data_IF_378801768350
#
_entry.id   IF_378801768350
#
_cell.length_a   1.000
_cell.length_b   1.000
_cell.length_c   1.000
_cell.angle_alpha   90.00
_cell.angle_beta   90.00
_cell.angle_gamma   90.00
#
_symmetry.space_group_name_H-M   'P 1'
#
loop_
_entity.id
_entity.type
_entity.pdbx_description
1 polymer ?
#
# COMPACT_ATOMS: atom_id res chain seq x y z
N UNK A 1 23.21 39.60 -17.16
CA UNK A 1 23.52 38.32 -18.08
C UNK A 1 24.65 37.60 -17.67
N UNK A 2 26.04 37.78 -16.87
CA UNK A 2 27.04 36.74 -16.45
C UNK A 2 26.20 36.63 -15.23
N UNK A 3 26.04 36.89 -14.14
CA UNK A 3 25.54 36.27 -13.23
C UNK A 3 24.24 34.86 -13.78
N UNK A 4 23.39 34.95 -14.73
CA UNK A 4 22.52 34.29 -14.99
C UNK A 4 23.47 32.79 -15.50
N UNK A 5 24.01 33.65 -16.72
CA UNK A 5 24.92 32.19 -17.06
C UNK A 5 25.73 31.68 -15.86
N UNK A 6 26.72 31.63 -15.10
CA UNK A 6 27.05 31.25 -14.12
C UNK A 6 26.03 30.38 -12.83
N UNK A 7 24.43 30.78 -13.01
CA UNK A 7 23.90 29.94 -12.22
C UNK A 7 23.38 28.96 -12.62
N UNK A 8 23.16 29.28 -13.91
CA UNK A 8 22.97 27.96 -15.02
C UNK A 8 23.75 26.85 -15.03
N UNK A 9 25.15 27.41 -15.89
CA UNK A 9 26.27 26.73 -15.60
C UNK A 9 26.33 26.04 -13.88
N UNK A 10 25.85 26.29 -12.71
CA UNK A 10 26.06 25.72 -11.77
C UNK A 10 24.80 24.86 -11.25
N UNK A 11 23.77 24.93 -12.18
CA UNK A 11 22.91 24.61 -11.78
C UNK A 11 22.78 23.15 -12.53
N UNK A 12 23.12 23.26 -14.00
CA UNK A 12 23.92 21.82 -14.83
C UNK A 12 25.07 21.58 -14.24
N UNK A 13 26.14 22.20 -13.83
CA UNK A 13 27.26 20.98 -13.26
C UNK A 13 26.49 19.97 -11.79
N UNK A 14 25.35 21.21 -10.91
CA UNK A 14 24.90 20.47 -10.13
C UNK A 14 24.08 18.85 -10.43
N UNK A 15 23.30 19.34 -11.98
CA UNK A 15 23.03 18.15 -12.29
C UNK A 15 23.65 17.15 -13.03
N UNK A 16 25.08 17.29 -13.23
CA UNK A 16 25.97 16.43 -13.71
C UNK A 16 26.54 15.58 -12.43
N UNK A 17 26.29 16.27 -10.96
CA UNK A 17 26.71 15.98 -10.13
C UNK A 17 25.98 14.89 -9.16
N UNK A 18 24.87 14.66 -9.25
CA UNK A 18 23.59 14.14 -9.17
C UNK A 18 23.94 12.53 -8.82
N UNK A 19 23.87 11.79 -7.94
CA UNK A 19 24.21 10.87 -7.49
C UNK A 19 23.09 9.89 -8.77
N UNK A 20 23.24 8.73 -8.99
CA UNK A 20 22.13 7.99 -10.07
C UNK A 20 20.92 7.58 -9.00
N UNK A 21 19.77 7.27 -9.81
CA UNK A 21 18.94 7.09 -8.76
C UNK A 21 19.31 5.22 -8.55
N UNK A 22 20.47 4.76 -9.06
CA UNK A 22 20.49 3.49 -8.45
C UNK A 22 22.23 3.48 -7.50
N UNK A 23 21.93 4.50 -7.02
CA UNK A 23 23.73 4.27 -6.46
C UNK A 23 23.50 3.63 -4.81
N UNK A 24 22.29 3.79 -4.28
CA UNK A 24 22.07 2.83 -2.75
C UNK A 24 22.25 1.49 -3.21
N UNK A 25 21.76 0.94 -4.27
CA UNK A 25 21.94 -0.58 -4.28
C UNK A 25 23.67 -0.63 -4.32
N UNK A 26 24.94 0.49 -4.68
CA UNK A 26 25.90 -0.50 -4.42
C UNK A 26 26.35 -0.50 -3.34
N UNK A 27 25.60 -0.23 -2.12
CA UNK A 27 25.64 -0.36 -0.77
C UNK A 27 25.00 -1.75 -0.69
N UNK A 28 25.91 -2.43 0.05
CA UNK A 28 25.17 -4.37 0.31
C UNK A 28 24.47 -4.08 1.29
N UNK A 29 24.26 -3.93 2.21
CA UNK A 29 23.30 -3.02 3.22
C UNK A 29 22.03 -3.17 2.42
N UNK A 30 22.11 -2.04 1.84
CA UNK A 30 20.73 -1.48 1.29
C UNK A 30 20.13 -2.03 0.46
N UNK A 31 21.35 -2.65 -0.23
CA UNK A 31 20.41 -3.43 -1.19
C UNK A 31 20.13 -5.40 -0.92
N UNK A 32 20.33 -5.26 0.23
CA UNK A 32 19.80 -6.71 0.81
C UNK A 32 18.92 -6.72 1.27
N UNK A 33 18.91 -5.29 2.12
CA UNK A 33 17.49 -4.97 2.93
C UNK A 33 16.33 -4.87 1.72
N UNK A 34 16.65 -3.87 0.65
CA UNK A 34 15.52 -3.70 -0.25
C UNK A 34 15.43 -4.70 -0.83
N UNK A 35 16.33 -5.71 -1.17
CA UNK A 35 14.81 -7.12 -1.59
C UNK A 35 14.60 -7.58 -0.97
N UNK A 36 14.74 -7.52 0.37
CA UNK A 36 14.14 -7.98 1.55
C UNK A 36 12.83 -7.84 1.60
N UNK A 37 12.52 -6.30 1.55
CA UNK A 37 11.24 -5.18 1.98
C UNK A 37 10.62 -5.60 0.22
N UNK A 38 11.39 -5.92 -0.92
CA UNK A 38 10.19 -6.63 -1.54
C UNK A 38 9.80 -7.73 -1.84
N UNK A 39 10.84 -8.72 -1.51
CA UNK A 39 10.05 -10.20 -1.25
C UNK A 39 8.78 -9.90 -0.49
N UNK A 40 9.15 -9.31 0.99
CA UNK A 40 7.91 -8.94 2.05
C UNK A 40 6.69 -8.42 1.58
N UNK A 41 7.10 -7.66 0.64
CA UNK A 41 5.52 -6.77 -0.13
C UNK A 41 5.04 -7.59 -1.16
N UNK A 42 5.62 -8.46 -2.02
CA UNK A 42 4.96 -9.06 -2.47
C UNK A 42 4.64 -10.51 -1.96
N UNK A 43 4.92 -10.73 -0.81
CA UNK A 43 4.62 -12.11 -0.15
C UNK A 43 3.25 -11.55 0.62
N UNK A 44 3.03 -10.01 1.27
CA UNK A 44 1.93 -9.33 1.42
C UNK A 44 0.44 -9.15 0.55
N UNK A 45 0.77 -9.17 -0.42
CA UNK A 45 0.31 -9.02 -1.47
C UNK A 45 -0.64 -10.21 -2.25
N UNK A 46 0.46 -11.32 -1.72
CA UNK A 46 -0.16 -12.64 -2.38
C UNK A 46 -0.94 -12.93 -1.27
N UNK A 47 -0.63 -12.63 -0.24
CA UNK A 47 -1.35 -13.17 1.20
C UNK A 47 -3.14 -12.25 1.25
N UNK A 48 -2.79 -11.42 0.60
CA UNK A 48 -4.09 -10.33 0.95
C UNK A 48 -4.97 -11.24 -0.27
N UNK A 49 -4.42 -11.83 -1.69
CA UNK A 49 -5.39 -12.42 -2.50
C UNK A 49 -5.70 -13.86 -1.97
N UNK A 50 -5.20 -14.87 -1.54
CA UNK A 50 -5.01 -15.93 -0.57
C UNK A 50 -6.24 -15.76 0.38
N UNK A 51 -5.77 -14.22 1.21
CA UNK A 51 -7.09 -14.56 2.43
C UNK A 51 -8.07 -14.19 1.84
N UNK A 52 -8.29 -13.46 0.67
CA UNK A 52 -9.83 -13.16 0.00
C UNK A 52 -10.40 -14.17 -0.53
N UNK A 53 -9.47 -15.25 -1.12
CA UNK A 53 -9.78 -16.25 -2.08
C UNK A 53 -10.00 -17.50 -1.59
N UNK A 54 -9.88 -17.66 -0.35
CA UNK A 54 -10.42 -18.15 1.15
C UNK A 54 -11.56 -18.46 1.41
N UNK A 55 -12.64 -17.32 1.45
CA UNK A 55 -13.47 -16.91 1.90
C UNK A 55 -14.72 -16.88 0.66
N UNK A 56 -14.19 -17.15 -0.87
CA UNK A 56 -15.07 -16.52 -1.95
C UNK A 56 -16.18 -17.42 -2.11
N UNK A 57 -16.17 -18.64 -1.40
CA UNK A 57 -17.03 -19.49 -1.63
C UNK A 57 -17.60 -19.83 -0.39
N UNK A 58 -17.80 -19.47 0.52
CA UNK A 58 -18.02 -19.65 1.97
C UNK A 58 -19.74 -18.90 1.92
N UNK A 59 -20.54 -19.19 2.83
CA UNK A 59 -21.60 -18.76 3.43
C UNK A 59 -21.11 -17.38 3.97
N UNK A 60 -21.76 -16.18 3.52
CA UNK A 60 -21.34 -14.69 3.82
C UNK A 60 -20.68 -14.09 2.85
N UNK A 61 -19.66 -14.95 2.00
CA UNK A 61 -18.47 -14.39 1.31
C UNK A 61 -18.63 -12.74 0.93
N UNK A 62 -19.31 -12.54 0.52
CA UNK A 62 -19.78 -10.54 0.36
C UNK A 62 -18.91 -9.68 1.54
N UNK A 63 -19.62 -10.29 2.39
CA UNK A 63 -19.23 -9.81 3.87
C UNK A 63 -17.41 -10.21 4.31
N UNK A 64 -17.42 -11.51 4.64
CA UNK A 64 -16.24 -12.10 4.98
C UNK A 64 -14.93 -11.77 4.05
N UNK A 65 -15.26 -11.78 2.62
CA UNK A 65 -14.12 -10.79 1.76
C UNK A 65 -13.72 -10.03 1.70
N UNK A 66 -15.06 -8.74 2.14
CA UNK A 66 -14.47 -7.92 2.38
C UNK A 66 -13.78 -7.10 3.70
N UNK A 67 -14.40 -8.26 4.69
CA UNK A 67 -13.55 -7.75 6.37
C UNK A 67 -12.23 -8.15 6.13
N UNK A 68 -11.68 -9.10 5.04
CA UNK A 68 -9.87 -9.08 5.10
C UNK A 68 -9.70 -7.63 4.54
N UNK A 69 -10.21 -7.04 3.83
CA UNK A 69 -9.60 -5.50 3.38
C UNK A 69 -9.61 -4.99 4.17
N UNK A 70 -11.07 -4.71 5.21
CA UNK A 70 -10.93 -4.23 6.37
C UNK A 70 -9.98 -4.35 7.85
N UNK A 71 -9.87 -6.07 8.09
CA UNK A 71 -8.87 -6.49 8.25
C UNK A 71 -7.41 -6.27 8.52
N UNK A 72 -6.71 -5.91 7.17
CA UNK A 72 -5.41 -5.57 6.80
C UNK A 72 -5.49 -3.85 7.02
N UNK A 73 -6.20 -3.26 6.70
CA UNK A 73 -6.29 -1.77 6.60
C UNK A 73 -6.16 -0.84 8.40
N UNK A 74 -7.15 -1.93 8.97
CA UNK A 74 -8.00 -1.28 10.15
C UNK A 74 -6.26 -1.01 11.44
N UNK A 75 -5.39 -2.02 11.45
CA UNK A 75 -4.40 -2.04 12.36
C UNK A 75 -3.62 -0.60 12.17
N UNK A 76 -3.21 -0.55 10.38
CA UNK A 76 -3.06 0.95 10.31
C UNK A 76 -3.21 2.15 10.92
N UNK A 77 -4.58 2.41 10.63
CA UNK A 77 -5.25 2.88 11.10
C UNK A 77 -5.34 3.39 12.68
N UNK A 78 -5.46 1.89 13.63
CA UNK A 78 -5.08 1.60 15.27
C UNK A 78 -3.53 2.47 15.35
N UNK A 79 -2.89 2.05 14.76
CA UNK A 79 -1.48 1.87 15.27
C UNK A 79 -0.26 2.63 14.30
N UNK A 80 -0.78 3.37 13.29
CA UNK A 80 0.18 4.22 12.73
C UNK A 80 1.16 5.47 13.39
N UNK A 81 0.14 5.58 14.38
CA UNK A 81 0.59 6.81 15.53
C UNK A 81 1.52 6.16 16.61
N UNK A 82 1.00 5.76 17.34
CA UNK A 82 2.19 4.55 17.95
C UNK A 82 3.04 3.95 17.41
N UNK A 83 3.03 3.58 16.10
CA UNK A 83 4.60 2.86 15.91
C UNK A 83 5.12 3.91 15.29
N UNK A 84 4.82 5.09 15.17
CA UNK A 84 6.15 5.86 14.90
C UNK A 84 6.45 6.81 16.06
N UNK A 85 6.23 6.57 17.23
CA UNK A 85 6.56 6.86 18.77
C UNK A 85 7.63 5.62 18.94
N UNK A 86 7.11 4.74 18.79
CA UNK A 86 7.88 2.96 19.30
C UNK A 86 9.18 3.17 17.90
N UNK A 87 9.12 4.02 16.55
CA UNK A 87 10.02 3.74 15.86
C UNK A 87 11.84 5.26 16.37
N UNK A 88 11.21 5.83 16.89
CA UNK A 88 11.87 7.05 18.12
C UNK A 88 12.14 6.86 18.62
N UNK A 89 11.93 5.97 20.07
CA UNK A 89 12.52 5.43 21.00
C UNK A 89 12.81 4.23 21.40
N UNK A 90 12.70 2.81 20.54
CA UNK A 90 13.45 2.00 20.29
C UNK A 90 14.33 1.46 19.16
N UNK A 91 15.32 0.56 19.48
CA UNK A 91 15.86 0.50 18.79
C UNK A 91 15.69 -0.20 17.17
N UNK A 92 15.74 0.42 16.07
CA UNK A 92 14.83 -0.14 14.88
C UNK A 92 15.55 -1.73 14.59
N UNK A 93 16.28 -1.81 14.79
CA UNK A 93 16.44 -2.97 13.94
C UNK A 93 16.21 -3.92 14.97
N UNK A 94 15.97 -3.93 16.36
CA UNK A 94 15.40 -4.85 16.99
C UNK A 94 13.98 -4.62 17.09
N UNK A 95 13.19 -3.44 16.60
CA UNK A 95 11.69 -3.53 16.24
C UNK A 95 11.61 -3.98 15.56
N UNK A 96 12.23 -3.72 14.49
CA UNK A 96 11.98 -4.50 12.92
C UNK A 96 12.19 -5.97 13.22
N UNK A 97 13.25 -6.62 13.80
CA UNK A 97 13.44 -8.03 13.68
C UNK A 97 11.87 -8.64 14.70
N UNK A 98 12.22 -8.08 15.75
CA UNK A 98 10.59 -8.47 16.31
C UNK A 98 9.32 -8.44 15.66
N UNK A 99 8.89 -7.14 14.98
CA UNK A 99 8.31 -7.55 13.93
C UNK A 99 7.71 -8.67 12.94
N UNK A 100 9.29 -9.06 12.40
CA UNK A 100 9.41 -10.00 11.29
C UNK A 100 9.49 -11.30 11.82
N UNK A 101 9.81 -11.71 12.99
CA UNK A 101 9.33 -12.86 13.49
C UNK A 101 8.19 -13.12 14.11
N UNK A 102 7.61 -12.01 14.56
CA UNK A 102 5.86 -11.95 14.56
C UNK A 102 5.12 -12.34 13.52
N UNK A 103 5.40 -11.48 12.45
CA UNK A 103 4.55 -11.78 11.35
C UNK A 103 4.82 -13.25 10.67
N UNK A 104 6.39 -14.00 10.94
CA UNK A 104 6.71 -15.01 9.92
C UNK A 104 6.19 -16.17 11.02
N UNK A 105 5.69 -15.72 12.35
CA UNK A 105 4.80 -17.14 13.04
C UNK A 105 3.39 -16.95 12.81
N UNK A 106 2.84 -15.51 12.72
CA UNK A 106 1.34 -15.60 11.94
C UNK A 106 1.07 -15.92 10.95
N UNK A 107 1.88 -15.90 9.83
CA UNK A 107 1.93 -16.40 8.72
C UNK A 107 2.23 -17.87 8.96
N UNK A 108 2.85 -18.53 9.60
CA UNK A 108 3.58 -20.14 9.65
C UNK A 108 1.84 -20.69 10.02
N UNK A 109 1.34 -19.72 11.28
CA UNK A 109 0.18 -20.52 11.51
C UNK A 109 -0.85 -20.35 10.65
N UNK A 110 -1.25 -19.42 9.94
CA UNK A 110 -2.18 -19.23 8.36
C UNK A 110 -1.84 -20.52 7.79
N UNK A 111 -0.42 -20.69 6.98
CA UNK A 111 -0.51 -22.01 6.36
C UNK A 111 -0.67 -23.04 7.31
N UNK A 112 -0.16 -23.67 8.45
CA UNK A 112 -0.53 -24.34 8.94
C UNK A 112 -1.81 -24.79 9.09
N UNK A 113 -2.61 -24.08 9.24
CA UNK A 113 -4.20 -24.51 9.64
C UNK A 113 -5.34 -24.16 8.43
N UNK A 114 -4.67 -23.27 7.39
CA UNK A 114 -5.22 -23.71 5.76
C UNK A 114 -5.02 -24.91 5.61
N UNK A 115 -3.51 -25.47 5.67
CA UNK A 115 -3.14 -26.74 4.63
C UNK A 115 -4.10 -28.16 5.75
N UNK A 116 -4.35 -27.84 6.83
CA UNK A 116 -4.69 -29.04 7.72
C UNK A 116 -6.93 -28.60 7.36
N UNK A 117 -6.89 -27.46 7.11
CA UNK A 117 -8.28 -27.68 6.82
C UNK A 117 -8.97 -27.00 8.33
N UNK A 118 -8.61 -26.51 9.10
CA UNK A 118 -9.02 -26.20 10.38
C UNK A 118 -9.35 -24.79 10.82
N UNK A 119 -9.14 -24.05 9.03
CA UNK A 119 -8.80 -22.51 8.79
C UNK A 119 -10.51 -21.92 9.22
N UNK A 120 -11.21 -21.26 10.38
CA UNK A 120 -12.41 -20.88 10.47
C UNK A 120 -12.25 -19.11 9.49
N UNK A 121 -13.22 -18.61 9.26
CA UNK A 121 -13.30 -17.57 8.75
C UNK A 121 -13.01 -15.98 9.93
N UNK A 122 -13.59 -16.53 11.58
CA UNK A 122 -12.90 -15.53 12.53
C UNK A 122 -11.59 -15.72 12.58
N UNK A 123 -10.99 -16.86 12.38
CA UNK A 123 -9.54 -16.81 12.64
C UNK A 123 -8.70 -16.49 11.76
N UNK A 124 -8.80 -16.51 10.34
CA UNK A 124 -8.56 -16.06 9.12
C UNK A 124 -8.48 -14.31 9.21
N UNK A 125 -9.74 -13.47 9.59
CA UNK A 125 -9.60 -12.00 9.92
C UNK A 125 -9.17 -11.89 11.01
N UNK A 126 -8.76 -12.48 12.48
CA UNK A 126 -8.11 -12.37 13.66
C UNK A 126 -6.54 -12.11 13.12
N UNK A 127 -6.28 -13.37 12.29
CA UNK A 127 -4.40 -13.22 11.73
C UNK A 127 -4.44 -12.32 10.59
N UNK A 128 -5.05 -12.25 10.24
CA UNK A 128 -4.77 -10.86 8.73
C UNK A 128 -5.16 -9.71 9.76
N UNK A 129 -5.41 -9.80 10.48
CA UNK A 129 -5.48 -7.95 11.84
C UNK A 129 -4.21 -8.20 12.22
N UNK A 130 -3.76 -9.52 12.64
CA UNK A 130 -2.45 -9.00 13.42
C UNK A 130 -1.14 -8.94 12.72
N UNK A 131 -1.27 -9.59 10.93
CA UNK A 131 -0.24 -8.84 10.27
C UNK A 131 -0.25 -7.57 9.90
N UNK A 132 -1.63 -7.22 9.85
CA UNK A 132 -1.32 -6.11 9.44
C UNK A 132 -0.83 -4.95 10.67
N UNK A 133 -1.21 -5.19 12.45
CA UNK A 133 -0.62 -4.76 13.00
C UNK A 133 1.02 -4.39 12.96
N UNK A 134 1.62 -6.12 12.40
CA UNK A 134 2.84 -5.75 12.20
C UNK A 134 3.36 -4.78 11.10
N UNK A 135 2.86 -5.17 9.93
CA UNK A 135 2.78 -4.38 8.63
C UNK A 135 2.99 -2.66 9.26
N UNK A 136 1.69 -2.65 10.49
CA UNK A 136 1.75 -0.85 10.90
C UNK A 136 2.96 -0.66 11.76
N UNK A 137 3.69 -1.78 12.53
CA UNK A 137 4.81 -1.67 13.22
C UNK A 137 6.12 -1.15 12.30
N UNK A 138 5.94 -2.05 11.41
CA UNK A 138 7.24 -2.25 10.47
C UNK A 138 7.65 -1.06 9.63
N UNK A 139 6.44 -0.39 8.83
CA UNK A 139 6.68 0.91 7.94
C UNK A 139 7.30 1.98 8.37
N UNK A 140 6.91 3.13 9.73
CA UNK A 140 7.50 3.73 10.12
C UNK A 140 9.14 3.52 10.78
N UNK A 141 9.14 2.31 11.34
CA UNK A 141 10.54 1.36 11.35
C UNK A 141 11.94 1.60 10.73
N UNK A 142 11.44 0.80 9.44
CA UNK A 142 12.05 0.44 8.24
C UNK A 142 12.32 1.93 7.45
N UNK A 143 11.55 3.05 7.60
CA UNK A 143 11.14 3.98 7.09
C UNK A 143 12.31 5.63 7.87
N UNK A 144 12.66 4.98 8.88
CA UNK A 144 13.73 5.70 10.02
C UNK A 144 15.19 5.16 10.09
N UNK A 145 15.08 3.43 9.21
CA UNK A 145 16.24 2.92 9.10
C UNK A 145 17.07 3.50 7.73
N UNK A 146 16.22 3.85 6.41
CA UNK A 146 16.56 4.13 5.20
C UNK A 146 17.93 5.54 5.51
N UNK A 147 18.11 6.77 6.27
CA UNK A 147 18.94 7.59 6.31
C UNK A 147 20.37 6.80 7.09
N UNK A 148 20.21 5.72 7.56
CA UNK A 148 21.04 5.25 8.23
C UNK A 148 22.02 4.50 7.73
N UNK A 149 21.61 3.84 5.95
CA UNK A 149 21.92 3.17 4.93
C UNK A 149 22.27 3.51 4.10
N UNK A 150 22.82 5.03 3.89
CA UNK A 150 22.84 5.68 2.57
C UNK A 150 23.16 7.15 3.03
N UNK A 151 23.91 8.20 2.31
CA UNK A 151 24.71 8.80 2.02
C UNK A 151 23.41 9.86 2.18
N UNK A 152 23.17 11.20 2.70
CA UNK A 152 22.06 12.15 2.10
C UNK A 152 21.65 12.71 0.89
N UNK A 153 23.16 12.51 -0.10
CA UNK A 153 22.73 13.06 -1.61
C UNK A 153 22.14 11.78 -1.93
N UNK A 154 21.79 10.39 -1.89
CA UNK A 154 21.23 9.09 -1.99
C UNK A 154 20.24 8.83 -1.84
N UNK A 155 19.21 9.80 -0.59
CA UNK A 155 18.31 9.59 -0.27
C UNK A 155 16.76 10.12 -0.93
N UNK A 156 17.06 10.36 -2.21
CA UNK A 156 16.21 11.19 -3.38
C UNK A 156 16.00 9.47 -3.99
N UNK A 157 16.96 8.58 -4.37
CA UNK A 157 17.08 7.18 -4.95
C UNK A 157 16.66 6.49 -4.12
N UNK A 158 17.03 6.48 -2.79
CA UNK A 158 16.70 5.51 -1.81
C UNK A 158 14.86 5.36 -1.99
N UNK A 159 14.37 7.02 -1.92
CA UNK A 159 13.13 7.13 -1.72
C UNK A 159 12.04 6.14 -2.98
N UNK A 160 13.17 6.59 -4.09
CA UNK A 160 12.55 6.36 -5.49
C UNK A 160 12.78 4.56 -5.24
N UNK A 161 13.35 4.01 -4.86
CA UNK A 161 13.39 2.58 -4.95
C UNK A 161 12.69 1.87 -3.94
N UNK A 162 12.33 2.74 -3.25
CA UNK A 162 11.08 1.83 -1.84
C UNK A 162 9.83 2.64 -2.53
N UNK A 163 9.41 3.37 -3.94
CA UNK A 163 7.79 2.94 -4.09
C UNK A 163 8.02 2.22 -5.33
N UNK A 164 9.15 1.83 -6.04
CA UNK A 164 9.49 0.92 -6.93
C UNK A 164 8.78 -0.50 -6.39
N UNK A 165 9.22 -0.64 -4.79
CA UNK A 165 9.42 -2.17 -4.39
C UNK A 165 8.31 -2.24 -4.34
N UNK A 166 6.76 -1.24 -3.61
CA UNK A 166 5.88 -1.28 -2.75
C UNK A 166 4.96 -1.54 -4.60
N UNK A 167 5.31 -0.59 -5.60
CA UNK A 167 4.36 -0.56 -6.87
C UNK A 167 4.70 -1.98 -7.77
N UNK A 168 6.11 -2.67 -7.38
CA UNK A 168 5.90 -3.85 -8.35
C UNK A 168 5.45 -4.69 -7.63
N UNK A 169 5.59 -4.99 -6.00
CA UNK A 169 5.06 -5.72 -5.58
C UNK A 169 3.51 -5.87 -5.52
N UNK A 170 3.11 -4.64 -5.78
CA UNK A 170 1.24 -4.87 -6.08
C UNK A 170 0.66 -4.92 -7.40
N UNK A 171 1.82 -5.12 -8.54
CA UNK A 171 1.48 -5.12 -9.90
C UNK A 171 1.51 -7.08 -9.63
N UNK A 172 2.95 -7.02 -9.21
CA UNK A 172 3.37 -9.04 -9.80
C UNK A 172 2.73 -9.84 -8.34
N UNK A 173 2.69 -9.67 -7.43
CA UNK A 173 2.31 -10.36 -5.85
C UNK A 173 0.73 -10.88 -6.29
N UNK A 174 -0.05 -10.08 -6.74
CA UNK A 174 -1.39 -11.05 -6.79
C UNK A 174 -1.25 -11.89 -8.38
N UNK A 175 -0.34 -11.75 -9.24
CA UNK A 175 -0.36 -12.44 -10.27
C UNK A 175 0.59 -14.08 -9.56
N UNK A 176 1.89 -13.67 -8.86
CA UNK A 176 1.85 -15.14 -8.53
C UNK A 176 1.15 -16.21 -7.34
N UNK A 177 0.34 -14.76 -6.74
CA UNK A 177 -1.04 -15.22 -5.65
C UNK A 177 -1.61 -16.31 -6.67
N UNK A 178 -2.17 -16.01 -7.34
CA UNK A 178 -3.51 -16.78 -8.08
C UNK A 178 -2.71 -17.57 -8.97
N UNK A 179 -1.34 -17.73 -9.40
CA UNK A 179 -0.53 -19.10 -10.50
C UNK A 179 -0.79 -19.81 -8.95
N UNK A 180 0.21 -19.65 -8.22
CA UNK A 180 0.18 -20.24 -6.46
C UNK A 180 -0.67 -21.23 -6.58
N UNK A 181 -1.89 -20.45 -6.17
CA UNK A 181 -3.37 -21.15 -5.63
C UNK A 181 -3.67 -22.14 -6.70
N UNK A 182 -3.50 -21.45 -8.25
CA UNK A 182 -4.54 -22.29 -8.85
C UNK A 182 -3.65 -23.97 -9.11
N UNK A 183 -2.22 -23.80 -9.06
CA UNK A 183 -1.82 -25.38 -8.92
C UNK A 183 -1.33 -25.78 -7.61
N UNK A 184 -1.39 -25.08 -6.52
CA UNK A 184 -0.80 -25.87 -4.98
C UNK A 184 -1.64 -25.65 -4.29
N UNK A 185 -2.69 -24.69 -4.51
CA UNK A 185 -3.47 -24.33 -3.40
C UNK A 185 -3.06 -22.77 -2.25
N UNK A 186 -4.41 -21.94 -1.21
CA UNK A 186 -4.23 -21.03 -1.02
C UNK A 186 -2.72 -21.19 0.66
N UNK A 187 -2.72 -22.42 0.96
CA UNK A 187 -1.58 -22.84 2.35
C UNK A 187 -0.14 -22.44 1.72
N UNK A 188 -0.06 -22.79 0.54
CA UNK A 188 1.62 -22.25 -0.36
C UNK A 188 1.73 -20.70 -0.30
N UNK A 189 0.63 -19.84 -0.27
CA UNK A 189 0.96 -18.40 -0.66
C UNK A 189 1.04 -18.15 0.42
N UNK A 190 0.46 -18.53 1.81
CA UNK A 190 0.49 -18.24 3.28
C UNK A 190 2.34 -18.41 3.59
N UNK A 191 2.35 -20.15 3.36
CA UNK A 191 3.73 -20.39 4.02
C UNK A 191 5.36 -19.64 2.96
N UNK A 192 5.09 -19.31 1.66
CA UNK A 192 5.66 -18.48 0.71
C UNK A 192 5.79 -17.13 1.46
N UNK A 193 4.79 -16.45 2.08
CA UNK A 193 4.52 -15.16 2.98
C UNK A 193 5.76 -15.45 4.05
N UNK A 194 5.22 -16.12 4.91
CA UNK A 194 6.05 -16.21 6.16
C UNK A 194 7.75 -16.55 5.87
N UNK A 195 8.11 -17.25 5.05
CA UNK A 195 9.20 -17.61 4.06
C UNK A 195 10.07 -15.98 4.24
N UNK A 196 9.06 -15.29 3.48
CA UNK A 196 9.25 -13.80 3.17
C UNK A 196 9.84 -13.02 4.21
N UNK A 197 8.92 -13.28 4.99
CA UNK A 197 9.44 -12.75 6.67
C UNK A 197 10.55 -12.82 7.10
N UNK A 198 11.00 -14.17 7.43
CA UNK A 198 11.92 -14.69 7.79
C UNK A 198 13.01 -14.38 6.88
N UNK A 199 13.47 -14.36 5.47
CA UNK A 199 14.58 -13.77 5.07
C UNK A 199 14.86 -12.62 4.87
N UNK A 200 13.16 -11.76 5.59
CA UNK A 200 13.73 -9.74 6.25
C UNK A 200 13.93 -10.14 7.06
N UNK A 201 14.36 -11.42 8.62
CA UNK A 201 14.61 -11.26 9.90
C UNK A 201 16.45 -12.17 9.49
N UNK A 202 16.18 -12.53 8.45
CA UNK A 202 17.49 -13.09 8.73
C UNK A 202 18.57 -11.94 8.31
N UNK A 203 18.14 -11.62 7.23
CA UNK A 203 19.10 -10.00 6.72
C UNK A 203 19.15 -8.92 7.47
N UNK A 204 17.83 -8.37 8.77
CA UNK A 204 18.26 -8.24 9.70
C UNK A 204 19.08 -8.20 11.07
N UNK A 205 19.14 -9.60 11.09
CA UNK A 205 19.94 -10.20 11.86
C UNK A 205 21.28 -9.97 11.34
N UNK A 206 21.83 -10.98 9.93
CA UNK A 206 23.22 -10.11 9.57
C UNK A 206 23.56 -8.83 9.65
N UNK A 207 22.39 -8.14 9.50
CA UNK A 207 23.07 -6.22 9.55
C UNK A 207 23.21 -5.87 11.17
N UNK A 208 24.58 -4.97 11.18
CA UNK A 208 24.94 -4.84 12.38
C UNK A 208 25.16 -3.19 12.54
N UNK A 209 24.33 -2.39 12.66
CA UNK A 209 24.16 -0.89 12.70
C UNK A 209 25.53 -0.45 13.70
N UNK A 210 26.13 0.44 13.77
CA UNK A 210 26.86 0.83 14.67
C UNK A 210 25.71 2.20 15.55
N UNK A 211 26.27 1.67 16.99
CA UNK A 211 25.76 2.50 17.19
C UNK A 211 25.83 3.77 17.38
N UNK A 212 24.33 4.88 17.22
CA UNK A 212 24.04 6.18 16.94
C UNK A 212 23.65 6.72 18.24
N UNK A 213 24.27 7.81 18.46
CA UNK A 213 23.86 8.98 19.11
C UNK A 213 22.44 9.07 19.23
N UNK A 214 21.82 9.15 20.19
CA UNK A 214 20.13 9.56 20.28
C UNK A 214 19.82 11.11 20.80
N UNK A 215 19.50 11.74 20.21
CA UNK A 215 18.90 13.10 20.85
C UNK A 215 17.55 12.46 21.48
N UNK A 216 17.48 13.27 22.40
CA UNK A 216 16.74 13.16 23.57
C UNK A 216 14.85 13.32 22.79
N UNK A 217 14.07 12.23 22.40
CA UNK A 217 12.93 12.74 21.59
C UNK A 217 11.65 13.90 22.40
N UNK A 218 11.29 14.63 21.48
CA UNK A 218 10.57 15.45 22.02
C UNK A 218 9.03 14.81 22.29
N UNK A 219 8.62 15.01 23.80
CA UNK A 219 7.13 14.91 23.93
C UNK A 219 6.50 14.71 23.06
N UNK A 220 5.78 13.35 22.45
CA UNK A 220 5.10 12.99 21.17
C UNK A 220 3.71 13.41 21.31
N UNK A 221 3.10 13.53 22.62
CA UNK A 221 1.59 13.51 22.72
C UNK A 221 1.59 15.38 22.40
N UNK A 222 2.08 16.12 22.87
CA UNK A 222 2.29 17.64 22.66
C UNK A 222 2.72 17.77 20.84
N UNK A 223 3.45 17.02 20.48
CA UNK A 223 4.14 16.99 19.04
C UNK A 223 2.49 16.96 18.10
N UNK A 224 2.02 15.90 18.49
CA UNK A 224 0.99 15.14 17.87
C UNK A 224 -0.46 16.28 18.18
N UNK A 225 -0.36 16.37 19.28
CA UNK A 225 -2.07 17.55 19.39
C UNK A 225 -1.73 18.91 18.24
N UNK A 226 -0.52 19.57 18.18
CA UNK A 226 -0.34 20.35 17.48
C UNK A 226 -0.49 20.35 16.01
N UNK A 227 0.06 19.03 15.70
CA UNK A 227 -0.27 18.62 14.35
C UNK A 227 -1.56 18.35 14.05
N UNK A 228 -2.59 18.02 14.58
CA UNK A 228 -3.75 17.85 14.28
C UNK A 228 -4.69 18.56 14.72
N UNK A 229 -4.38 20.08 15.57
CA UNK A 229 -4.55 21.58 15.59
C UNK A 229 -4.43 22.18 13.97
N UNK A 230 -3.20 22.03 13.63
CA UNK A 230 -2.93 22.63 12.27
C UNK A 230 -3.92 21.76 11.00
N UNK A 231 -3.85 20.43 11.13
CA UNK A 231 -4.50 19.90 9.96
C UNK A 231 -6.40 20.17 10.31
N UNK A 232 -6.73 20.41 11.42
CA UNK A 232 -8.08 20.79 11.35
C UNK A 232 -8.25 22.33 11.47
N UNK A 233 -7.52 22.99 11.31
CA UNK A 233 -7.74 24.37 10.75
C UNK A 233 -6.99 24.50 9.18
N UNK A 234 -6.67 23.80 8.80
CA UNK A 234 -5.77 24.19 7.27
C UNK A 234 -7.09 23.66 6.59
N UNK A 235 -7.37 24.66 5.72
CA UNK A 235 -8.44 24.56 4.38
C UNK A 235 -8.26 23.55 3.74
N UNK A 236 -6.84 23.78 3.55
CA UNK A 236 -7.06 22.83 2.02
C UNK A 236 -6.32 21.66 2.92
N UNK A 237 -5.76 21.62 3.65
CA UNK A 237 -5.21 20.36 3.96
C UNK A 237 -6.87 19.17 4.12
N UNK A 238 -7.57 19.88 4.95
CA UNK A 238 -9.76 19.28 5.24
C UNK A 238 -10.05 19.31 4.00
N UNK A 239 -9.51 19.87 2.79
CA UNK A 239 -10.47 19.60 1.52
C UNK A 239 -10.01 18.71 0.97
N UNK A 240 -8.53 18.18 0.91
CA UNK A 240 -7.81 17.33 0.18
C UNK A 240 -8.08 15.91 1.17
N UNK A 241 -8.41 16.16 2.49
CA UNK A 241 -8.68 14.98 3.20
C UNK A 241 -10.51 14.45 3.28
N UNK A 242 -11.24 15.43 2.10
CA UNK A 242 -12.47 15.48 2.01
C UNK A 242 -12.81 14.81 0.69
N UNK A 243 -11.75 15.15 -0.54
CA UNK A 243 -11.57 14.60 -1.57
C UNK A 243 -10.84 13.32 -1.17
N UNK A 244 -10.39 12.89 -0.83
CA UNK A 244 -9.63 11.72 -0.45
C UNK A 244 -10.63 10.21 0.26
N UNK A 245 -11.69 10.53 1.03
CA UNK A 245 -12.44 10.06 1.82
C UNK A 245 -13.41 9.69 0.28
N UNK A 246 -13.58 10.66 -0.13
CA UNK A 246 -14.99 10.55 -1.09
C UNK A 246 -14.46 9.85 -2.63
N UNK A 247 -13.49 9.77 -2.72
CA UNK A 247 -12.68 9.04 -3.86
C UNK A 247 -12.66 7.46 -3.15
N UNK A 248 -11.92 7.34 -1.71
CA UNK A 248 -11.57 5.90 -1.22
C UNK A 248 -12.78 4.97 -0.91
N UNK A 249 -13.38 6.01 -0.66
CA UNK A 249 -14.78 4.85 0.02
C UNK A 249 -15.87 4.40 -1.25
N UNK A 250 -15.80 5.01 -2.24
CA UNK A 250 -16.38 4.23 -3.26
C UNK A 250 -15.66 3.43 -4.15
N UNK A 251 -14.53 3.98 -4.25
CA UNK A 251 -13.16 2.92 -4.96
C UNK A 251 -12.89 1.50 -4.02
N UNK A 252 -13.16 1.37 -2.95
CA UNK A 252 -12.58 0.16 -2.06
C UNK A 252 -14.02 -0.60 -2.40
N UNK A 253 -14.95 -0.65 -3.03
CA UNK A 253 -15.85 -1.75 -3.60
C UNK A 253 -15.18 -2.18 -4.86
N UNK A 254 -14.05 -2.32 -5.32
CA UNK A 254 -13.15 -2.73 -6.23
C UNK A 254 -12.57 -3.82 -5.51
N UNK A 255 -11.37 -3.06 -4.66
CA UNK A 255 -10.60 -3.77 -3.81
C UNK A 255 -11.36 -5.05 -2.47
N UNK A 256 -12.86 -4.51 -2.56
CA UNK A 256 -12.93 -5.42 -1.11
C UNK A 256 -13.77 -6.79 -1.62
N UNK A 257 -14.39 -6.45 -2.99
CA UNK A 257 -15.77 -6.91 -3.57
C UNK A 257 -14.86 -8.20 -4.93
N UNK A 258 -13.50 -7.42 -5.59
CA UNK A 258 -13.07 -7.95 -7.19
C UNK A 258 -12.86 -9.03 -7.23
N UNK A 259 -12.78 -10.11 -5.61
CA UNK A 259 -12.48 -11.29 -5.94
C UNK A 259 -14.04 -12.38 -6.04
N UNK A 260 -15.13 -12.04 -5.82
CA UNK A 260 -16.19 -12.17 -5.51
C UNK A 260 -16.62 -11.69 -7.21
N UNK A 261 -16.26 -10.65 -7.92
CA UNK A 261 -16.68 -10.80 -9.25
C UNK A 261 -15.88 -11.86 -10.50
N UNK A 262 -14.55 -12.12 -9.42
CA UNK A 262 -13.32 -13.07 -10.43
C UNK A 262 -14.34 -14.22 -10.33
N UNK A 263 -14.96 -15.03 -9.19
CA UNK A 263 -15.34 -16.21 -8.95
C UNK A 263 -16.82 -16.62 -9.45
N UNK A 264 -17.91 -15.80 -8.90
CA UNK A 264 -19.31 -15.70 -9.09
C UNK A 264 -19.75 -15.35 -10.35
N UNK A 265 -19.62 -14.15 -11.42
CA UNK A 265 -19.57 -13.58 -12.22
C UNK A 265 -18.76 -14.05 -13.85
N UNK A 266 -17.67 -13.77 -13.11
CA UNK A 266 -16.59 -13.97 -14.71
C UNK A 266 -15.85 -15.56 -14.98
N UNK A 267 -16.20 -16.60 -13.87
CA UNK A 267 -15.82 -18.06 -13.61
C UNK A 267 -14.67 -18.25 -14.01
N UNK A 268 -13.31 -17.09 -13.75
CA UNK A 268 -12.26 -17.57 -14.47
C UNK A 268 -11.37 -17.81 -12.96
N UNK A 269 -11.66 -18.16 -11.74
CA UNK A 269 -11.00 -18.81 -10.52
C UNK A 269 -10.07 -18.12 -10.11
N UNK A 270 -8.90 -18.39 -8.87
CA UNK A 270 -8.26 -17.36 -8.50
C UNK A 270 -6.86 -17.42 -9.54
N UNK A 271 -6.32 -18.02 -10.65
CA UNK A 271 -5.40 -16.91 -11.36
C UNK A 271 -6.14 -15.87 -12.24
N UNK A 272 -7.35 -16.35 -12.90
CA UNK A 272 -8.17 -14.72 -13.07
C UNK A 272 -8.48 -13.42 -12.01
N UNK A 273 -8.61 -13.96 -10.89
CA UNK A 273 -8.75 -13.09 -10.06
C UNK A 273 -7.08 -12.23 -9.86
N UNK A 274 -6.31 -12.98 -9.45
CA UNK A 274 -4.92 -12.75 -10.05
C UNK A 274 -4.94 -11.81 -10.84
N UNK A 275 -4.92 -11.96 -12.32
CA UNK A 275 -4.73 -11.85 -13.49
C UNK A 275 -5.34 -9.79 -13.61
N UNK A 276 -6.64 -9.84 -12.92
CA UNK A 276 -7.45 -9.05 -12.56
C UNK A 276 -6.56 -7.76 -11.68
N UNK A 277 -6.05 -8.38 -11.04
CA UNK A 277 -5.47 -7.61 -9.52
C UNK A 277 -3.56 -7.25 -10.38
N UNK A 278 -3.43 -7.84 -11.06
CA UNK A 278 -2.03 -7.63 -12.01
C UNK A 278 -2.46 -6.91 -12.88
N UNK A 279 -3.46 -6.00 -13.44
CA UNK A 279 -3.61 -5.62 -14.38
C UNK A 279 -4.26 -4.04 -13.97
N UNK A 280 -5.04 -3.67 -12.63
CA UNK A 280 -5.01 -2.99 -12.11
C UNK A 280 -3.21 -2.43 -11.43
N UNK A 281 -2.34 -2.92 -11.00
CA UNK A 281 -1.22 -3.08 -10.65
C UNK A 281 -0.19 -2.36 -11.38
N UNK A 282 0.01 -2.74 -12.96
CA UNK A 282 0.47 -2.51 -14.12
C UNK A 282 0.38 -1.02 -14.39
N UNK A 283 -1.63 -1.13 -14.59
CA UNK A 283 -1.89 1.14 -14.93
C UNK A 283 -1.20 1.42 -13.37
N UNK A 284 -1.31 1.31 -12.61
CA UNK A 284 -0.68 1.79 -11.33
C UNK A 284 0.77 2.08 -11.71
N UNK A 285 1.43 1.46 -12.26
CA UNK A 285 2.95 1.54 -12.93
C UNK A 285 2.93 2.33 -13.72
N UNK A 286 2.29 2.51 -14.79
CA UNK A 286 2.33 3.11 -15.74
C UNK A 286 1.71 4.52 -15.23
N UNK A 287 0.82 5.18 -14.71
CA UNK A 287 0.18 6.06 -14.22
C UNK A 287 1.55 6.59 -13.60
N UNK A 288 2.37 6.02 -12.42
CA UNK A 288 3.23 6.90 -12.34
C UNK A 288 4.02 7.37 -12.90
N UNK A 289 4.63 6.59 -14.09
CA UNK A 289 5.49 7.03 -14.98
C UNK A 289 5.02 8.26 -16.07
N UNK A 290 3.91 8.30 -16.24
CA UNK A 290 2.73 8.91 -17.25
C UNK A 290 2.39 10.42 -16.39
N UNK A 291 2.50 10.52 -15.17
CA UNK A 291 1.81 11.28 -14.33
C UNK A 291 2.73 12.99 -14.31
N UNK A 292 4.17 12.58 -13.96
CA UNK A 292 4.62 13.83 -14.27
C UNK A 292 4.67 14.72 -15.51
N UNK A 293 4.52 13.64 -16.87
CA UNK A 293 4.52 14.40 -17.81
C UNK A 293 2.53 14.68 -18.17
N UNK A 294 1.86 14.22 -17.47
CA UNK A 294 0.20 15.12 -17.40
C UNK A 294 0.17 16.31 -16.57
N UNK A 295 0.86 15.95 -15.76
CA UNK A 295 0.74 17.12 -14.53
C UNK A 295 1.20 18.61 -15.60
N UNK A 296 2.18 18.32 -16.56
CA UNK A 296 2.87 19.50 -17.09
C UNK A 296 2.00 20.41 -18.48
N UNK A 297 0.94 19.00 -18.64
CA UNK A 297 -0.47 19.56 -19.55
C UNK A 297 -1.64 19.88 -19.09
N UNK A 298 -2.11 19.50 -17.91
CA UNK A 298 -3.23 19.47 -17.24
C UNK A 298 -3.29 19.96 -15.96
N UNK A 299 -4.05 21.07 -15.78
CA UNK A 299 -4.63 21.64 -14.42
C UNK A 299 -4.76 20.00 -13.32
N UNK A 300 -4.17 20.50 -12.20
CA UNK A 300 -4.52 19.55 -10.73
C UNK A 300 -6.01 18.82 -10.88
N UNK A 301 -6.86 20.45 -10.72
CA UNK A 301 -8.14 19.61 -11.08
C UNK A 301 -8.67 18.78 -12.14
N UNK A 302 -8.29 19.22 -13.22
CA UNK A 302 -8.76 18.47 -14.40
C UNK A 302 -8.08 16.70 -13.84
N UNK A 303 -6.78 16.72 -13.90
CA UNK A 303 -6.26 15.44 -13.72
C UNK A 303 -7.02 14.22 -12.72
N UNK A 304 -7.55 15.32 -11.41
CA UNK A 304 -8.49 13.91 -10.44
C UNK A 304 -9.87 14.05 -11.20
N UNK A 305 -10.35 14.94 -11.82
CA UNK A 305 -11.63 14.73 -11.98
C UNK A 305 -11.60 13.49 -13.02
N UNK A 306 -10.76 13.65 -14.68
CA UNK A 306 -10.46 12.23 -15.24
C UNK A 306 -10.07 11.19 -14.54
N UNK A 307 -9.09 11.40 -13.40
CA UNK A 307 -9.18 9.84 -13.22
C UNK A 307 -10.03 9.26 -12.05
N UNK A 308 -10.93 10.60 -11.56
CA UNK A 308 -12.37 9.78 -10.71
C UNK A 308 -13.28 9.09 -11.58
N UNK A 309 -13.79 10.18 -12.86
CA UNK A 309 -14.42 9.87 -13.93
C UNK A 309 -14.35 8.15 -14.52
N UNK A 310 -12.81 8.18 -14.72
CA UNK A 310 -12.23 7.10 -15.44
C UNK A 310 -12.51 5.94 -14.10
N UNK A 311 -12.00 5.76 -13.16
CA UNK A 311 -12.25 5.17 -12.15
C UNK A 311 -13.52 4.87 -11.82
N UNK A 312 -14.83 5.39 -11.69
CA UNK A 312 -16.01 5.06 -11.80
C UNK A 312 -16.90 4.20 -13.20
N UNK A 313 -16.34 4.52 -13.94
CA UNK A 313 -16.57 4.27 -15.67
C UNK A 313 -15.90 2.57 -15.62
N UNK A 314 -14.48 2.94 -14.51
CA UNK A 314 -14.21 0.71 -14.84
C UNK A 314 -15.08 0.19 -13.74
N UNK A 315 -15.13 0.73 -12.59
CA UNK A 315 -16.38 0.31 -11.72
C UNK A 315 -18.08 -0.13 -12.26
N UNK A 316 -18.40 0.49 -12.96
CA UNK A 316 -19.41 0.10 -13.56
C UNK A 316 -19.42 -1.22 -14.77
N UNK A 317 -17.94 -0.90 -15.75
CA UNK A 317 -17.80 -2.00 -16.48
C UNK A 317 -17.17 -3.40 -15.42
N UNK A 318 -16.94 -3.28 -14.62
CA UNK A 318 -16.36 -4.29 -13.68
C UNK A 318 -17.97 -5.27 -13.11
N UNK A 319 -19.02 -3.62 -12.81
CA UNK A 319 -20.08 -4.81 -12.38
C UNK A 319 -21.48 -5.11 -13.30
N UNK A 320 -21.22 -5.07 -14.41
CA UNK A 320 -21.93 -4.68 -15.18
C UNK A 320 -22.00 -6.05 -16.82
N UNK A 321 -20.94 -5.95 -16.93
CA UNK A 321 -19.86 -6.68 -18.18
C UNK A 321 -19.83 -8.13 -17.78
N UNK A 322 -19.76 -9.02 -18.45
CA UNK A 322 -19.53 -10.48 -18.12
C UNK A 322 -18.53 -11.35 -18.92
N UNK A 323 -17.62 -10.03 -19.22
CA UNK A 323 -16.78 -10.69 -20.40
C UNK A 323 -15.14 -10.27 -19.62
N UNK A 324 -14.70 -11.99 -19.15
CA UNK A 324 -13.49 -11.27 -18.38
C UNK A 324 -12.08 -10.78 -19.34
N UNK A 325 -12.06 -10.84 -20.65
CA UNK A 325 -10.53 -9.91 -21.15
C UNK A 325 -10.74 -8.38 -21.38
N UNK A 326 -12.47 -8.07 -21.24
CA UNK A 326 -12.92 -6.62 -21.04
C UNK A 326 -12.71 -5.91 -19.81
N UNK A 327 -13.19 -6.90 -19.04
CA UNK A 327 -12.75 -6.07 -17.38
C UNK A 327 -11.16 -6.25 -17.51
N UNK A 328 -10.43 -7.03 -17.40
CA UNK A 328 -8.64 -6.87 -17.65
C UNK A 328 -8.64 -5.77 -17.84
N UNK A 329 -8.90 -5.43 -19.15
CA UNK A 329 -8.60 -4.27 -20.34
C UNK A 329 -9.04 -2.46 -19.74
N UNK A 330 -9.96 -2.90 -18.83
CA UNK A 330 -10.84 -1.73 -17.97
C UNK A 330 -9.88 -1.29 -16.79
N UNK A 331 -9.33 -2.48 -16.17
CA UNK A 331 -8.60 -2.43 -15.03
C UNK A 331 -7.39 -1.57 -15.08
N UNK A 332 -6.92 -1.68 -16.30
CA UNK A 332 -5.40 -0.72 -16.55
C UNK A 332 -5.55 0.77 -16.33
N UNK A 333 -6.54 0.84 -17.18
CA UNK A 333 -6.87 2.72 -16.54
C UNK A 333 -7.24 3.25 -15.34
N UNK A 334 -7.97 1.87 -14.70
CA UNK A 334 -8.34 1.89 -13.27
C UNK A 334 -7.30 2.08 -12.62
N UNK A 335 -5.94 1.42 -12.42
CA UNK A 335 -5.00 1.32 -12.12
C UNK A 335 -4.40 2.57 -12.43
N UNK A 336 -4.27 3.47 -13.61
CA UNK A 336 -3.67 4.71 -13.73
C UNK A 336 -4.23 5.59 -12.48
N UNK A 337 -5.60 5.54 -13.38
CA UNK A 337 -6.59 6.78 -11.95
C UNK A 337 -6.05 6.61 -10.90
N UNK A 338 -6.59 5.42 -9.76
CA UNK A 338 -6.14 5.54 -8.23
C UNK A 338 -4.52 6.04 -7.94
N UNK A 339 -3.31 5.43 -8.76
CA UNK A 339 -2.37 6.00 -8.54
C UNK A 339 -2.26 7.39 -9.02
N UNK A 340 -2.81 8.44 -10.19
CA UNK A 340 -2.84 9.88 -10.17
C UNK A 340 -3.78 10.27 -9.21
N UNK A 341 -4.98 9.46 -8.20
CA UNK A 341 -5.57 10.48 -7.53
C UNK A 341 -4.71 10.91 -6.07
N UNK A 342 -4.13 9.52 -5.64
CA UNK A 342 -3.35 9.20 -4.73
C UNK A 342 -2.29 9.55 -4.48
N UNK A 343 -1.36 9.94 -5.36
CA UNK A 343 0.09 11.06 -5.52
C UNK A 343 -0.50 12.18 -5.56
N UNK A 344 -1.65 12.88 -6.42
CA UNK A 344 -1.86 14.04 -6.74
C UNK A 344 -2.31 14.69 -4.88
N UNK A 345 -3.00 13.78 -4.45
CA UNK A 345 -3.80 14.40 -3.30
C UNK A 345 -2.32 14.60 -2.28
N UNK A 346 -1.47 13.48 -2.33
CA UNK A 346 -0.34 13.27 -1.08
C UNK A 346 0.62 14.25 -1.83
N UNK A 347 0.91 14.76 -3.02
CA UNK A 347 2.04 15.36 -3.26
C UNK A 347 0.95 17.16 -2.81
N UNK A 348 -0.05 17.82 -3.11
CA UNK A 348 -1.03 18.41 -2.61
C UNK A 348 -0.33 18.54 -0.87
N UNK A 349 -0.83 17.83 -0.09
CA UNK A 349 -0.49 17.62 1.56
C UNK A 349 1.12 18.06 1.68
N UNK A 350 2.05 17.36 1.02
CA UNK A 350 3.19 17.78 1.02
C UNK A 350 4.36 18.90 0.92
N UNK A 351 3.12 19.53 -0.29
CA UNK A 351 3.57 20.92 -0.19
C UNK A 351 3.04 22.09 0.15
N UNK A 352 1.49 21.89 0.51
CA UNK A 352 1.28 23.06 1.28
C UNK A 352 1.86 22.57 2.97
N UNK A 353 2.38 21.43 3.54
CA UNK A 353 2.33 21.63 5.14
C UNK A 353 3.91 21.99 5.23
N UNK A 354 4.16 23.23 6.33
CA UNK A 354 5.21 23.64 6.40
C UNK A 354 6.13 22.14 6.70
N UNK A 355 7.77 22.26 6.88
CA UNK A 355 8.52 21.52 7.26
C UNK A 355 8.56 20.76 8.45
N UNK A 356 7.90 21.79 9.72
CA UNK A 356 7.97 21.49 10.91
C UNK A 356 6.69 20.52 11.23
N UNK A 357 5.45 20.29 10.75
CA UNK A 357 4.66 19.60 10.49
C UNK A 357 4.00 18.57 9.45
N UNK A 358 4.73 18.84 8.56
CA UNK A 358 4.34 17.83 6.88
C UNK A 358 4.64 16.07 7.59
N UNK A 359 5.39 15.85 8.32
CA UNK A 359 5.63 13.86 8.97
C UNK A 359 4.24 13.68 9.69
N UNK A 360 3.95 15.07 9.90
CA UNK A 360 2.49 14.60 11.40
C UNK A 360 1.22 15.06 10.48
N UNK A 361 1.53 15.71 9.44
CA UNK A 361 0.39 15.94 8.57
C UNK A 361 -0.06 14.73 7.12
N UNK A 362 1.22 13.98 6.95
CA UNK A 362 1.29 12.99 6.21
C UNK A 362 0.68 12.02 7.25
N UNK A 363 0.84 12.23 8.54
CA UNK A 363 0.26 11.00 9.52
C UNK A 363 -1.04 10.58 9.57
N UNK A 364 -1.52 11.64 9.56
CA UNK A 364 -2.53 12.02 8.83
C UNK A 364 -3.53 11.96 8.13
N UNK A 365 -2.67 12.32 6.77
CA UNK A 365 -3.46 11.99 5.69
C UNK A 365 -3.10 9.88 5.36
N UNK A 366 -2.65 9.29 6.30
CA UNK A 366 -2.35 7.89 5.96
C UNK A 366 -3.49 7.36 6.93
N UNK A 367 -3.89 7.87 7.82
CA UNK A 367 -5.19 7.92 9.39
C UNK A 367 -6.12 7.61 8.24
N UNK A 368 -6.53 8.69 7.47
CA UNK A 368 -7.69 9.00 6.84
C UNK A 368 -7.61 8.06 5.67
N UNK A 369 -6.31 7.67 4.69
CA UNK A 369 -6.46 6.71 3.56
C UNK A 369 -6.74 5.25 4.32
N UNK A 370 -6.39 5.21 5.05
CA UNK A 370 -6.53 3.21 5.63
C UNK A 370 -7.83 3.37 6.29
N UNK A 371 -7.97 4.99 7.42
CA UNK A 371 -9.54 4.41 7.80
C UNK A 371 -10.61 4.51 6.98
N UNK A 372 -10.48 5.14 5.33
CA UNK A 372 -11.47 5.52 4.85
C UNK A 372 -11.82 3.95 3.89
N UNK A 373 -10.60 3.46 3.50
CA UNK A 373 -10.38 1.63 3.30
C UNK A 373 -11.14 0.99 3.65
N UNK A 374 -10.51 0.76 5.19
CA UNK A 374 -11.40 0.10 6.28
C UNK A 374 -13.33 -0.07 5.97
N UNK A 375 -13.11 1.46 6.59
CA UNK A 375 -14.63 1.47 6.50
C UNK A 375 -15.41 1.53 5.34
N UNK A 376 -14.74 1.66 3.93
CA UNK A 376 -15.81 1.68 2.71
C UNK A 376 -15.25 0.33 2.57
N UNK A 377 -14.33 -0.66 2.93
CA UNK A 377 -14.86 -2.15 2.40
C UNK A 377 -15.47 -2.89 3.16
N UNK A 378 -15.79 -2.43 4.62
CA UNK A 378 -16.93 -3.35 5.13
C UNK A 378 -17.94 -2.63 5.13
N UNK A 379 -18.14 -1.22 4.78
CA UNK A 379 -19.56 -1.09 3.95
C UNK A 379 -20.18 -1.22 3.18
N UNK A 380 -19.58 -1.68 1.80
CA UNK A 380 -19.54 -2.31 0.58
C UNK A 380 -19.56 -3.92 0.57
N UNK A 381 -18.86 -4.69 1.93
CA UNK A 381 -19.62 -5.87 1.86
C UNK A 381 -20.62 -5.83 2.72
N UNK A 382 -21.32 -5.31 2.73
CA UNK A 382 -22.49 -5.32 4.02
C UNK A 382 -23.58 -4.95 3.29
N UNK A 383 -23.19 -3.62 2.33
CA UNK A 383 -24.29 -3.11 1.03
C UNK A 383 -24.60 -4.92 0.09
N UNK A 384 -23.44 -5.00 -0.43
CA UNK A 384 -23.84 -6.48 -0.92
C UNK A 384 -24.58 -7.58 -0.48
N UNK A 385 -24.93 -7.22 0.62
CA UNK A 385 -25.93 -8.42 0.95
C UNK A 385 -27.34 -8.74 0.38
N UNK A 386 -28.21 -7.04 1.02
CA UNK A 386 -29.02 -6.76 0.11
C UNK A 386 -29.28 -6.44 -1.27
N UNK A 387 -28.20 -5.55 -1.66
CA UNK A 387 -28.15 -5.70 -3.14
C UNK A 387 -27.13 -6.78 -3.81
N UNK A 388 -27.45 -7.28 -5.10
CA UNK A 388 -26.44 -7.73 -5.84
C UNK A 388 -25.29 -7.30 -6.17
N UNK A 389 -24.05 -7.89 -6.51
CA UNK A 389 -23.08 -7.30 -7.36
C UNK A 389 -22.72 -6.27 -7.75
N UNK A 390 -23.64 -6.61 -9.33
CA UNK A 390 -24.12 -5.85 -9.97
C UNK A 390 -24.55 -4.45 -9.79
N UNK A 391 -25.48 -4.48 -9.17
CA UNK A 391 -26.07 -3.26 -8.17
C UNK A 391 -25.13 -2.66 -7.24
N UNK A 392 -24.48 -3.31 -6.23
CA UNK A 392 -23.37 -2.31 -5.26
C UNK A 392 -22.45 -2.15 -6.57
N UNK A 393 -21.70 -2.27 -7.45
CA UNK A 393 -20.35 -1.71 -8.17
C UNK A 393 -21.62 -0.60 -9.07
N UNK A 394 -22.73 -0.51 -9.09
CA UNK A 394 -23.64 0.95 -10.17
C UNK A 394 -23.51 2.06 -8.57
N UNK A 395 -24.16 1.90 -7.78
CA UNK A 395 -24.26 2.18 -6.35
C UNK A 395 -22.87 2.82 -6.34
N UNK A 396 -21.54 2.33 -5.94
CA UNK A 396 -20.19 2.92 -5.66
C UNK A 396 -19.69 3.74 -6.63
N UNK A 397 -20.28 3.52 -8.05
CA UNK A 397 -19.68 4.44 -9.23
C UNK A 397 -20.38 5.62 -9.17
#
# INVERSE_FOLDING_TARGET
>A
MAADKAADKAADKAVDEAPSPWAPLRSAVFRALWIAVLLSNIGTWMQTVGAQWLLVSGPGASVLVALVQTASSLPVLLFALPSGVLAEFLDKRRLLLVTQLFQTVVGAVLAVLTATGAMGPSLLLVLTFLLGAGAAVQLPAYQAVIPELVPRAELPGAAALGSISVNLARAVGPAIAGLVISWIGVAAVFAINAVTFLVFAAVLVWWRPEPVDRPHPEAFLSALRAGGRYVRHAPVVRRVMLRLVLFIVPASALWALLPLIADRRLGIGAGGYGLLLAALGIGSLVGAVLLPRLRRRWSPTMLLTLASVSYAAALLVVGLVRIPWLVVLVLLPAGVAWIMVLSSLNATVQGFLPRWVRARGLSFYQVVLFGATAGGSALWGLVAVPLDLPLTFVVSA
#
